data_IF_205516418877
#
_entry.id   IF_205516418877
#
_cell.length_a   1.000
_cell.length_b   1.000
_cell.length_c   1.000
_cell.angle_alpha   90.00
_cell.angle_beta   90.00
_cell.angle_gamma   90.00
#
_symmetry.space_group_name_H-M   'P 1'
#
loop_
_entity.id
_entity.type
_entity.pdbx_description
1 polymer ?
#
# COMPACT_ATOMS: atom_id res chain seq x y z
N UNK A 1 9.23 -48.10 -43.17
CA UNK A 1 9.38 -48.09 -42.08
C UNK A 1 7.85 -48.33 -41.37
N UNK A 2 8.32 -49.07 -40.03
CA UNK A 2 7.56 -49.81 -39.23
C UNK A 2 6.39 -48.94 -38.59
N UNK A 3 5.51 -49.85 -38.54
CA UNK A 3 4.09 -48.67 -38.43
C UNK A 3 4.12 -48.15 -36.86
N UNK A 4 4.49 -49.09 -36.45
CA UNK A 4 5.07 -48.47 -34.79
C UNK A 4 5.31 -47.40 -34.54
N UNK A 5 6.31 -47.08 -35.76
CA UNK A 5 7.21 -45.70 -35.53
C UNK A 5 6.51 -44.44 -36.12
N UNK A 6 5.52 -44.72 -36.88
CA UNK A 6 4.30 -43.66 -36.95
C UNK A 6 3.46 -43.08 -35.91
N UNK A 7 2.89 -44.21 -35.27
CA UNK A 7 2.08 -43.99 -34.25
C UNK A 7 2.98 -43.44 -32.93
N UNK A 8 3.98 -43.50 -32.72
CA UNK A 8 5.36 -43.21 -31.76
C UNK A 8 5.07 -41.55 -32.13
N UNK A 9 5.29 -41.77 -33.00
CA UNK A 9 5.47 -39.88 -33.74
C UNK A 9 4.09 -39.03 -33.32
N UNK A 10 3.16 -39.67 -33.67
CA UNK A 10 1.74 -39.10 -33.87
C UNK A 10 1.64 -38.90 -32.11
N UNK A 11 1.83 -39.66 -31.56
CA UNK A 11 2.00 -39.67 -29.94
C UNK A 11 2.67 -38.57 -29.47
N UNK A 12 3.66 -38.44 -29.60
CA UNK A 12 4.71 -37.11 -29.42
C UNK A 12 4.38 -36.25 -29.92
N UNK A 13 3.86 -36.02 -31.12
CA UNK A 13 2.78 -34.67 -31.43
C UNK A 13 1.82 -33.84 -30.23
N UNK A 14 0.93 -35.26 -30.14
CA UNK A 14 -0.13 -35.24 -29.55
C UNK A 14 0.13 -34.37 -28.05
N UNK A 15 1.45 -35.38 -27.67
CA UNK A 15 1.75 -34.90 -25.82
C UNK A 15 2.35 -33.51 -25.93
N UNK A 16 3.20 -33.08 -27.15
CA UNK A 16 3.78 -32.01 -27.25
C UNK A 16 2.51 -30.62 -27.35
N UNK A 17 1.38 -31.13 -28.04
CA UNK A 17 0.70 -29.91 -28.32
C UNK A 17 -0.51 -29.60 -26.84
N UNK A 18 -0.43 -31.05 -26.18
CA UNK A 18 -1.06 -30.57 -24.75
C UNK A 18 0.11 -30.04 -23.54
N UNK A 19 1.25 -30.08 -23.44
CA UNK A 19 2.14 -29.60 -22.43
C UNK A 19 2.33 -27.98 -23.05
N UNK A 20 1.97 -27.55 -24.78
CA UNK A 20 2.30 -26.26 -24.90
C UNK A 20 0.82 -25.57 -24.88
N UNK A 21 -0.06 -26.38 -24.80
CA UNK A 21 -1.44 -25.77 -24.11
C UNK A 21 -1.78 -25.47 -22.92
N UNK A 22 -0.85 -26.54 -22.09
CA UNK A 22 -1.03 -26.32 -20.12
C UNK A 22 -0.12 -24.93 -19.97
N UNK A 23 1.29 -24.71 -20.62
CA UNK A 23 2.40 -24.04 -20.80
C UNK A 23 1.52 -22.46 -21.10
N UNK A 24 0.80 -22.52 -21.94
CA UNK A 24 -0.06 -20.76 -22.21
C UNK A 24 -1.00 -20.84 -21.36
N UNK A 25 -1.36 -21.82 -20.95
CA UNK A 25 -2.62 -21.19 -19.97
C UNK A 25 -2.24 -21.17 -18.30
N UNK A 26 -0.84 -21.09 -17.84
CA UNK A 26 0.09 -21.25 -17.22
C UNK A 26 0.26 -20.20 -16.99
N UNK A 27 0.75 -19.35 -18.02
CA UNK A 27 1.14 -17.92 -18.46
C UNK A 27 0.19 -16.88 -18.63
N UNK A 28 -1.05 -17.33 -19.09
CA UNK A 28 -2.21 -16.38 -19.11
C UNK A 28 -2.96 -16.21 -17.44
N UNK A 29 -2.93 -17.23 -16.57
CA UNK A 29 -3.37 -16.74 -16.00
C UNK A 29 -2.57 -16.29 -14.24
N UNK A 30 -1.06 -16.69 -14.93
CA UNK A 30 -0.07 -15.37 -14.02
C UNK A 30 -0.50 -13.84 -14.32
N UNK A 31 -0.24 -13.72 -16.01
CA UNK A 31 -0.59 -12.40 -16.46
C UNK A 31 -2.15 -11.82 -15.68
N UNK A 32 -2.74 -12.25 -16.07
CA UNK A 32 -3.98 -12.25 -14.89
C UNK A 32 -4.27 -11.97 -13.59
N UNK A 33 -3.23 -12.43 -12.89
CA UNK A 33 -2.96 -12.43 -10.99
C UNK A 33 -2.14 -10.81 -11.29
N UNK A 34 -1.17 -10.78 -11.70
CA UNK A 34 -0.46 -10.04 -11.46
C UNK A 34 -0.92 -8.16 -12.07
N UNK A 35 -1.88 -8.12 -12.69
CA UNK A 35 -2.68 -7.30 -12.94
C UNK A 35 -3.98 -7.12 -11.87
N UNK A 36 -4.26 -7.90 -11.39
CA UNK A 36 -5.12 -7.30 -10.47
C UNK A 36 -3.98 -6.71 -8.93
N UNK A 37 -3.09 -7.55 -8.94
CA UNK A 37 -2.61 -7.65 -7.77
C UNK A 37 -1.63 -6.03 -7.76
N UNK A 38 -1.16 -5.33 -8.67
CA UNK A 38 -1.10 -3.55 -9.43
C UNK A 38 -2.43 -2.83 -9.11
N UNK A 39 -3.56 -3.19 -9.39
CA UNK A 39 -4.54 -2.25 -9.31
C UNK A 39 -5.05 -2.28 -7.53
N UNK A 40 -4.73 -3.84 -6.70
CA UNK A 40 -5.14 -3.23 -5.41
C UNK A 40 -4.22 -2.85 -4.95
N UNK A 41 -2.75 -2.82 -4.84
CA UNK A 41 -1.49 -1.86 -4.54
C UNK A 41 -1.76 -0.19 -5.16
N UNK A 42 -2.00 0.02 -5.89
CA UNK A 42 -2.46 1.53 -6.55
C UNK A 42 -3.69 2.11 -5.74
N UNK A 43 -5.23 1.10 -5.40
CA UNK A 43 -5.54 1.82 -5.22
C UNK A 43 -5.40 2.00 -3.35
N UNK A 44 -4.46 1.10 -2.27
CA UNK A 44 -3.57 0.73 -1.21
C UNK A 44 -3.03 2.40 -0.68
N UNK A 45 -2.57 2.80 -1.99
CA UNK A 45 -1.25 3.84 -2.24
C UNK A 45 -2.51 5.30 -2.37
N UNK A 46 -3.34 5.25 -2.66
CA UNK A 46 -4.10 6.53 -2.65
C UNK A 46 -5.14 6.32 -1.57
N UNK A 47 -5.82 5.54 -0.86
CA UNK A 47 -6.13 5.40 0.28
C UNK A 47 -5.44 5.83 1.28
N UNK A 48 -4.15 5.24 1.32
CA UNK A 48 -2.94 5.60 2.62
C UNK A 48 -2.31 7.35 2.37
N UNK A 49 -2.59 7.50 0.57
CA UNK A 49 -2.19 9.48 0.29
C UNK A 49 -3.08 10.34 0.72
N UNK A 50 -4.47 9.76 0.54
CA UNK A 50 -5.41 10.26 1.57
C UNK A 50 -5.78 10.40 2.68
N UNK A 51 -5.65 9.39 3.59
CA UNK A 51 -5.28 9.83 5.20
C UNK A 51 -4.37 10.24 6.14
N UNK A 52 -3.41 10.11 4.71
CA UNK A 52 -2.12 11.36 5.42
C UNK A 52 -2.78 13.13 5.22
N UNK A 53 -3.22 13.05 4.03
CA UNK A 53 -3.35 14.38 3.94
C UNK A 53 -4.70 14.80 4.56
N UNK A 54 -5.61 14.35 4.83
CA UNK A 54 -6.31 14.09 6.22
C UNK A 54 -5.78 14.28 7.81
N UNK A 55 -4.85 13.33 8.07
CA UNK A 55 -4.39 13.74 8.98
C UNK A 55 -3.40 15.22 9.47
N UNK A 56 -2.58 15.34 8.40
CA UNK A 56 -2.29 17.21 7.94
C UNK A 56 -2.75 17.89 8.40
N UNK A 57 -4.69 17.73 7.94
CA UNK A 57 -5.23 19.05 8.37
C UNK A 57 -5.46 19.01 9.57
N UNK A 58 -5.57 18.01 10.28
CA UNK A 58 -5.54 17.63 12.05
C UNK A 58 -4.93 18.36 12.40
N UNK A 59 -3.09 18.16 12.29
CA UNK A 59 -2.09 18.30 12.91
C UNK A 59 -2.43 20.31 12.63
N UNK A 60 -2.45 20.92 11.25
CA UNK A 60 -2.74 21.90 10.87
C UNK A 60 -3.52 22.93 12.00
N UNK A 61 -5.09 22.39 11.73
CA UNK A 61 -6.22 22.50 13.02
C UNK A 61 -5.54 22.71 14.23
N UNK A 62 -5.02 21.72 14.82
CA UNK A 62 -4.13 21.81 15.76
C UNK A 62 -3.06 23.47 16.22
N UNK A 63 -2.18 23.34 14.97
CA UNK A 63 -0.98 24.32 14.99
C UNK A 63 -1.92 25.60 14.96
N UNK A 64 -3.14 25.91 14.28
CA UNK A 64 -3.90 27.27 14.57
C UNK A 64 -4.81 27.57 15.95
N UNK A 65 -5.22 26.25 16.32
CA UNK A 65 -5.74 26.21 17.62
C UNK A 65 -4.38 26.58 18.76
N UNK A 66 -3.83 26.28 18.68
CA UNK A 66 -2.59 26.52 19.79
C UNK A 66 -1.98 28.02 19.39
N UNK A 67 -1.77 28.58 18.01
CA UNK A 67 -1.88 29.78 17.76
C UNK A 67 -2.53 30.89 18.42
N UNK A 68 -4.01 30.88 18.40
CA UNK A 68 -5.30 31.56 18.17
C UNK A 68 -5.07 31.47 20.07
N UNK A 69 -4.79 30.46 20.79
CA UNK A 69 -4.43 30.93 22.28
C UNK A 69 -3.62 31.14 22.81
N UNK A 70 -2.03 31.36 21.86
CA UNK A 70 -0.90 32.30 22.65
C UNK A 70 -1.29 33.71 21.82
N UNK A 71 -1.89 34.07 21.27
CA UNK A 71 -2.68 35.23 20.54
C UNK A 71 -3.16 35.68 21.35
N UNK A 72 -3.99 34.96 21.92
CA UNK A 72 -5.51 35.78 22.73
C UNK A 72 -6.34 35.51 21.90
N UNK A 73 -6.65 35.46 20.25
CA UNK A 73 -7.53 34.97 19.84
C UNK A 73 -8.25 34.10 19.81
N UNK A 74 -7.91 33.30 20.29
CA UNK A 74 -8.90 32.21 20.45
C UNK A 74 -10.40 32.69 21.26
N UNK A 75 -12.16 32.21 20.50
CA UNK A 75 -13.01 32.47 20.55
C UNK A 75 -13.26 31.47 22.44
N UNK A 76 -13.86 32.88 23.36
CA UNK A 76 -13.69 32.54 24.72
C UNK A 76 -15.31 33.01 24.76
N UNK A 77 -16.09 32.34 24.41
CA UNK A 77 -17.72 32.14 24.76
C UNK A 77 -18.48 31.18 24.52
N UNK A 78 -19.42 30.63 25.04
CA UNK A 78 -20.24 30.14 25.46
C UNK A 78 -20.87 29.08 24.50
N UNK A 79 -20.75 29.92 23.31
CA UNK A 79 -21.19 28.84 21.70
C UNK A 79 -20.20 28.22 21.72
N UNK A 80 -18.56 28.16 22.10
CA UNK A 80 -17.12 27.36 21.18
C UNK A 80 -17.03 26.67 22.24
N UNK A 81 -16.61 25.32 21.70
CA UNK A 81 -15.30 24.68 22.95
C UNK A 81 -14.34 24.87 23.02
N UNK A 82 -14.20 25.08 24.47
CA UNK A 82 -12.66 25.50 24.88
C UNK A 82 -11.46 24.95 24.07
N UNK A 83 -10.30 26.27 23.84
CA UNK A 83 -9.41 25.47 23.53
C UNK A 83 -8.60 23.86 23.86
N UNK A 84 -8.96 23.77 25.02
CA UNK A 84 -8.64 22.70 25.80
C UNK A 84 -9.46 21.42 24.97
N UNK A 85 -10.74 21.45 24.82
CA UNK A 85 -11.49 20.96 24.52
C UNK A 85 -11.67 20.28 22.91
N UNK A 86 -11.04 21.36 22.04
CA UNK A 86 -10.68 21.61 20.82
C UNK A 86 -9.43 20.98 20.39
N UNK A 87 -8.41 20.70 21.43
CA UNK A 87 -6.70 20.40 21.09
C UNK A 87 -7.27 18.58 21.59
N UNK A 88 -8.03 18.65 22.92
CA UNK A 88 -8.42 16.85 22.96
C UNK A 88 -9.24 15.79 21.76
N UNK A 89 -10.27 16.92 21.03
CA UNK A 89 -10.60 16.23 20.26
C UNK A 89 -9.81 15.86 18.91
N UNK A 90 -8.76 17.05 19.12
CA UNK A 90 -7.99 16.88 17.81
C UNK A 90 -6.92 15.78 17.58
N UNK A 91 -6.31 15.49 19.30
CA UNK A 91 -5.37 14.64 19.39
C UNK A 91 -5.81 13.13 19.33
N UNK A 92 -7.46 13.06 19.42
CA UNK A 92 -8.23 11.61 19.11
C UNK A 92 -8.16 11.37 17.85
N UNK A 93 -8.80 12.75 17.09
CA UNK A 93 -8.49 12.48 15.21
C UNK A 93 -7.10 11.98 15.18
N UNK A 94 -6.24 12.42 15.62
CA UNK A 94 -4.81 12.34 15.08
C UNK A 94 -4.59 11.04 15.08
N UNK A 95 -4.66 10.48 16.58
CA UNK A 95 -4.24 8.82 16.65
C UNK A 95 -5.62 7.95 15.99
N UNK A 96 -6.89 8.51 15.75
CA UNK A 96 -7.27 7.59 14.75
C UNK A 96 -6.98 7.69 13.35
N UNK A 97 -6.73 8.88 13.05
CA UNK A 97 -5.85 8.79 11.64
C UNK A 97 -4.36 8.37 11.16
N UNK A 98 -3.97 8.11 12.78
CA UNK A 98 -2.45 7.35 12.67
C UNK A 98 -2.69 5.64 12.30
N UNK A 99 -3.55 5.40 13.72
CA UNK A 99 -4.27 3.85 13.30
C UNK A 99 -4.66 2.97 12.18
N UNK A 100 -5.16 4.34 11.15
CA UNK A 100 -5.96 4.22 9.94
C UNK A 100 -4.74 3.85 8.77
N UNK A 101 -3.54 4.40 9.15
CA UNK A 101 -2.43 4.45 8.12
C UNK A 101 -1.91 3.70 8.44
N UNK A 102 -1.78 2.98 10.15
CA UNK A 102 -0.46 1.86 10.09
C UNK A 102 -1.57 0.41 9.40
N UNK A 103 -2.78 0.58 9.67
CA UNK A 103 -3.78 -1.00 9.25
C UNK A 103 -3.61 -0.54 7.40
N UNK A 104 -3.77 0.57 6.79
CA UNK A 104 -3.11 0.46 5.23
C UNK A 104 -1.75 -0.44 4.92
N UNK A 105 -0.85 0.22 5.45
CA UNK A 105 0.73 0.18 5.61
C UNK A 105 0.67 -1.72 5.54
N UNK A 106 0.26 -2.28 6.70
CA UNK A 106 -0.17 -3.75 6.87
C UNK A 106 -0.66 -4.64 6.32
N UNK A 107 -1.96 -3.86 5.58
CA UNK A 107 -2.11 -4.55 4.49
C UNK A 107 -1.63 -4.19 3.01
N UNK A 108 -0.58 -3.33 3.04
CA UNK A 108 0.39 -3.52 1.74
C UNK A 108 1.31 -4.25 1.75
N UNK A 109 1.73 -4.80 3.02
CA UNK A 109 3.14 -5.82 3.22
C UNK A 109 2.60 -6.71 3.01
N UNK A 110 0.98 -7.37 3.57
CA UNK A 110 0.61 -8.36 3.44
C UNK A 110 0.05 -8.84 1.95
N UNK A 111 -0.13 -7.77 1.41
CA UNK A 111 -0.09 -8.08 -0.32
C UNK A 111 0.54 -8.67 -1.26
N UNK A 112 2.11 -7.50 -0.75
CA UNK A 112 3.10 -6.90 -1.82
C UNK A 112 4.23 -8.68 -1.45
N UNK A 113 4.18 -9.02 -2.52
CA UNK A 113 5.14 -10.26 -2.33
C UNK A 113 6.65 -9.55 -2.55
N UNK A 114 6.89 -8.07 -2.68
CA UNK A 114 7.93 -7.52 -2.38
C UNK A 114 8.42 -6.87 -1.22
N UNK A 115 9.68 -6.21 -1.02
CA UNK A 115 9.96 -5.82 -0.10
C UNK A 115 9.39 -4.13 -0.20
N UNK A 116 8.10 -4.04 0.54
CA UNK A 116 7.44 -2.65 0.79
C UNK A 116 8.16 -1.78 2.13
N UNK A 117 7.91 -0.84 1.78
CA UNK A 117 8.45 0.75 3.14
C UNK A 117 7.28 0.81 4.07
N UNK A 118 7.69 0.20 5.43
CA UNK A 118 7.14 0.21 6.39
C UNK A 118 6.57 1.92 6.98
N UNK A 119 7.19 3.09 6.20
CA UNK A 119 6.64 4.20 6.56
C UNK A 119 5.87 4.86 5.56
N UNK A 120 5.82 5.04 4.02
CA UNK A 120 5.79 5.42 3.43
C UNK A 120 4.83 4.71 2.42
N UNK A 121 4.60 3.06 2.58
CA UNK A 121 4.37 2.02 1.52
C UNK A 121 4.64 1.84 -0.10
N UNK A 122 5.84 2.73 -0.27
CA UNK A 122 6.49 2.37 -1.38
C UNK A 122 7.11 1.02 -1.38
N UNK A 123 7.21 0.46 -2.88
CA UNK A 123 7.91 0.02 -3.30
C UNK A 123 9.61 -0.28 -3.24
N UNK A 124 10.20 -0.96 -2.92
CA UNK A 124 11.65 -1.42 -2.93
C UNK A 124 12.30 -2.36 -3.48
N UNK A 125 13.36 -1.90 -3.72
CA UNK A 125 14.47 -3.31 -4.28
C UNK A 125 14.35 -4.01 -3.45
N UNK A 126 15.17 -5.70 -3.08
CA UNK A 126 15.28 -6.53 -1.89
C UNK A 126 16.22 -6.18 -1.05
N UNK A 127 17.19 -5.44 -2.38
CA UNK A 127 18.59 -4.58 -1.38
C UNK A 127 18.51 -3.67 -1.17
N UNK A 128 17.53 -2.42 -1.33
CA UNK A 128 17.31 -1.66 -1.05
C UNK A 128 17.68 -0.93 0.38
N UNK A 129 19.00 0.03 0.97
CA UNK A 129 19.37 0.47 2.06
C UNK A 129 18.08 1.63 2.52
N UNK A 130 17.68 2.50 1.54
CA UNK A 130 16.94 3.26 1.90
C UNK A 130 15.72 3.15 0.95
N UNK A 131 14.14 3.71 1.41
CA UNK A 131 13.69 4.20 0.30
C UNK A 131 13.88 5.34 -0.75
N UNK A 132 13.21 4.83 -1.83
CA UNK A 132 13.54 6.18 -2.81
C UNK A 132 12.48 7.08 -2.73
N UNK A 133 11.53 6.83 -2.54
CA UNK A 133 10.41 7.87 -2.25
C UNK A 133 10.45 8.46 -0.82
N UNK A 134 10.53 7.92 0.42
CA UNK A 134 10.47 8.71 1.30
C UNK A 134 11.96 8.85 1.94
N UNK A 135 12.99 8.46 1.72
CA UNK A 135 14.19 8.98 2.04
C UNK A 135 14.33 7.66 3.79
N UNK A 136 13.33 6.70 3.96
CA UNK A 136 13.49 6.34 5.42
C UNK A 136 14.48 5.04 4.96
N UNK A 137 14.93 4.93 6.28
CA UNK A 137 16.25 3.96 6.00
C UNK A 137 15.51 2.27 6.67
N UNK A 138 15.82 1.40 5.69
CA UNK A 138 15.06 0.40 5.63
C UNK A 138 15.76 -0.87 6.19
N UNK A 139 15.12 -2.14 7.00
CA UNK A 139 15.91 -3.13 7.53
C UNK A 139 16.34 -4.12 7.46
N UNK A 140 16.31 -4.12 5.82
CA UNK A 140 16.95 -5.63 4.92
C UNK A 140 18.77 -4.97 4.34
N UNK A 141 19.31 -3.51 4.44
CA UNK A 141 20.16 -3.39 4.22
C UNK A 141 21.47 -3.68 4.70
N UNK A 142 21.87 -5.50 5.02
CA UNK A 142 22.77 -5.62 5.32
C UNK A 142 23.60 -6.62 4.11
#
# INVERSE_FOLDING_TARGET
MDSRDVRRMLESMAATAHSAADEARGRMQSASQTISDKYDEAKLNLMLARVRGEQERVFADMGRTLFLMNTGNYPDDEAHPTAQQTIDRLLIAAEQKQQEIDRLLAKMHAVSGAVVCPFCGHRCEEDARFCAECGAKLAKGE
#
